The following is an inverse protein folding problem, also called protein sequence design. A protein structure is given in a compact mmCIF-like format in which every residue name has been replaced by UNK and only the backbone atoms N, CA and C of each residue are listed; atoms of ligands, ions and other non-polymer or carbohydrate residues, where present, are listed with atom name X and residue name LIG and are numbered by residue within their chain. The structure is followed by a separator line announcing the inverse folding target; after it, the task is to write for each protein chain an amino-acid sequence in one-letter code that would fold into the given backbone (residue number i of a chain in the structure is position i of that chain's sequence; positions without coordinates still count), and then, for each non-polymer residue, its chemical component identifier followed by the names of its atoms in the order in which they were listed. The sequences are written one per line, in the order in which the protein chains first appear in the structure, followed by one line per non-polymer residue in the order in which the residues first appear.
data_IF_587190630970
#
_entry.id   IF_587190630970
#
_cell.length_a   1.000
_cell.length_b   1.000
_cell.length_c   1.000
_cell.angle_alpha   90.00
_cell.angle_beta   90.00
_cell.angle_gamma   90.00
#
_symmetry.space_group_name_H-M   'P 1'
#
loop_
_entity.id
_entity.type
_entity.pdbx_description
1 polymer ?
#
# COMPACT_ATOMS: atom_id res chain seq x y z
N UNK A 1 -6.19 4.57 4.16
CA UNK A 1 -4.39 4.99 5.02
C UNK A 1 -3.36 4.94 3.81
N UNK A 2 -2.81 5.13 4.29
CA UNK A 2 -1.47 5.64 3.21
C UNK A 2 -0.13 4.81 4.37
N UNK A 3 0.37 3.78 3.54
CA UNK A 3 1.38 2.64 4.17
C UNK A 3 2.76 2.83 3.68
N UNK A 4 3.52 2.99 4.29
CA UNK A 4 5.10 2.80 4.20
C UNK A 4 5.73 1.02 4.11
N UNK A 5 5.78 0.26 2.81
CA UNK A 5 6.48 -0.61 3.11
C UNK A 5 7.74 -0.40 2.70
N UNK A 6 8.92 -1.33 3.27
CA UNK A 6 10.12 -1.39 3.82
C UNK A 6 10.69 -2.70 3.70
N UNK A 7 11.89 -2.85 2.70
CA UNK A 7 12.91 -4.10 2.25
C UNK A 7 13.75 -3.30 2.00
N UNK A 8 14.84 -4.34 2.75
CA UNK A 8 16.63 -3.67 2.79
C UNK A 8 16.72 -1.97 2.81
N UNK A 9 17.61 -1.56 1.61
CA UNK A 9 17.69 -0.25 1.58
C UNK A 9 16.41 0.41 0.68
N UNK A 10 15.38 -0.39 0.43
CA UNK A 10 13.59 0.37 -0.55
C UNK A 10 12.92 0.60 0.40
N UNK A 11 12.03 1.46 0.41
CA UNK A 11 11.07 2.35 0.84
C UNK A 11 10.23 2.31 -0.40
N UNK A 12 8.52 2.31 -0.30
CA UNK A 12 7.68 2.51 -0.83
C UNK A 12 6.25 2.98 -0.07
N UNK A 13 6.14 4.09 -0.61
CA UNK A 13 4.49 5.17 0.29
C UNK A 13 3.90 4.10 -0.94
N UNK A 14 2.56 4.03 -0.17
CA UNK A 14 1.51 3.54 -0.83
C UNK A 14 0.32 4.20 -0.25
N UNK A 15 0.14 5.08 -1.25
CA UNK A 15 -1.54 6.13 -0.80
C UNK A 15 -2.53 5.75 -1.54
N UNK A 16 -3.60 5.44 -0.83
CA UNK A 16 -4.69 5.39 -1.84
C UNK A 16 -5.55 6.46 -2.71
N UNK A 17 -5.36 6.33 -3.15
CA UNK A 17 -6.60 7.35 -4.40
C UNK A 17 -7.89 6.92 -4.78
N UNK A 18 -8.84 8.27 -5.18
CA UNK A 18 -9.40 7.97 -5.40
C UNK A 18 -10.44 7.42 -6.87
N UNK A 19 -11.48 7.40 -6.87
CA UNK A 19 -11.95 6.30 -8.06
C UNK A 19 -11.59 6.86 -9.19
N UNK A 20 -11.02 5.91 -10.12
CA UNK A 20 -10.28 6.45 -11.89
C UNK A 20 -9.41 7.48 -12.01
N UNK A 21 -8.40 7.24 -10.49
CA UNK A 21 -6.97 7.69 -10.67
C UNK A 21 -6.03 6.91 -11.21
N UNK A 22 -6.19 5.70 -11.98
CA UNK A 22 -5.68 4.50 -11.95
C UNK A 22 -4.30 4.25 -11.19
N UNK A 23 -3.64 3.22 -11.57
CA UNK A 23 -2.01 2.78 -11.20
C UNK A 23 -1.35 4.23 -11.34
N UNK A 24 -0.66 4.97 -10.27
CA UNK A 24 0.63 5.95 -10.81
C UNK A 24 1.33 5.20 -9.57
N UNK A 25 2.38 4.63 -10.22
CA UNK A 25 2.99 3.56 -10.13
C UNK A 25 5.04 3.47 -10.64
N UNK A 26 5.83 3.42 -10.16
CA UNK A 26 7.09 3.01 -10.99
C UNK A 26 6.81 1.36 -11.26
N UNK A 27 7.75 0.97 -12.01
CA UNK A 27 7.39 0.10 -13.11
C UNK A 27 7.31 -1.34 -12.20
N UNK A 28 8.32 -1.86 -10.93
CA UNK A 28 8.21 -2.58 -10.38
C UNK A 28 7.04 -2.45 -9.52
N UNK A 29 6.96 -1.78 -9.08
CA UNK A 29 5.05 -1.63 -7.56
C UNK A 29 3.83 -1.73 -8.36
N UNK A 30 4.12 -0.84 -10.08
CA UNK A 30 2.75 -1.02 -11.02
C UNK A 30 2.36 -2.83 -10.96
N UNK A 31 3.54 -3.38 -11.36
CA UNK A 31 3.31 -4.98 -11.99
C UNK A 31 2.86 -5.79 -10.71
N UNK A 32 2.94 -5.23 -9.20
CA UNK A 32 2.58 -5.99 -7.96
C UNK A 32 1.15 -5.28 -8.00
N UNK A 33 0.80 -4.20 -8.02
CA UNK A 33 -0.37 -3.48 -7.80
C UNK A 33 -1.32 -4.01 -9.25
N UNK A 34 -1.18 -4.05 -9.75
CA UNK A 34 -2.07 -4.84 -11.27
C UNK A 34 -2.61 -6.28 -11.12
N UNK A 35 -1.07 -6.94 -10.35
CA UNK A 35 -0.99 -8.55 -10.02
C UNK A 35 -2.10 -8.80 -8.58
N UNK A 36 -2.59 -7.88 -7.84
CA UNK A 36 -3.08 -7.78 -6.27
C UNK A 36 -4.32 -7.35 -6.79
N UNK A 37 -4.83 -6.30 -7.99
CA UNK A 37 -6.24 -6.27 -8.17
C UNK A 37 -6.21 -5.09 -7.38
N UNK A 38 -5.30 -4.10 -7.55
CA UNK A 38 -5.19 -2.70 -7.19
C UNK A 38 -5.59 -1.76 -8.80
N UNK A 39 -6.55 -0.70 -8.42
CA UNK A 39 -6.91 -0.20 -9.71
C UNK A 39 -6.49 0.80 -9.33
N UNK A 40 -6.48 2.11 -8.38
CA UNK A 40 -6.46 3.43 -7.88
C UNK A 40 -5.79 3.47 -6.40
N UNK A 41 -4.29 3.65 -7.06
CA UNK A 41 -3.35 3.88 -6.19
C UNK A 41 -2.30 5.06 -6.62
N UNK A 42 -1.60 5.76 -5.76
CA UNK A 42 -0.66 6.51 -5.59
C UNK A 42 0.17 5.95 -5.03
N UNK A 43 1.95 5.65 -5.71
CA UNK A 43 2.94 5.46 -4.89
C UNK A 43 4.24 6.23 -5.09
N UNK A 44 4.85 5.74 -4.05
CA UNK A 44 6.26 6.98 -4.23
C UNK A 44 7.18 5.43 -3.64
N UNK A 45 8.44 5.42 -4.85
CA UNK A 45 9.72 4.29 -3.86
C UNK A 45 10.85 5.45 -3.92
N UNK A 46 11.39 5.37 -2.67
CA UNK A 46 12.01 6.17 -1.84
C UNK A 46 13.15 5.96 -1.14
N UNK A 47 14.69 6.16 -1.87
CA UNK A 47 15.67 5.56 -1.57
C UNK A 47 16.60 4.95 -2.49
N UNK A 48 16.72 3.17 -2.73
CA UNK A 48 17.13 2.55 -3.78
C UNK A 48 16.13 2.75 -4.68
N UNK A 49 16.44 2.67 -6.39
CA UNK A 49 15.88 2.56 -7.37
C UNK A 49 15.93 0.76 -7.78
N UNK A 50 16.63 0.01 -7.24
CA UNK A 50 16.94 -1.86 -7.65
C UNK A 50 15.83 -2.11 -7.46
N UNK A 51 14.99 -2.53 -8.68
CA UNK A 51 13.96 -3.27 -8.67
C UNK A 51 13.50 -4.11 -7.88
N UNK A 52 13.74 -5.39 -7.00
CA UNK A 52 13.76 -6.28 -6.19
C UNK A 52 13.61 -6.01 -5.35
N UNK A 53 14.33 -4.39 -4.89
CA UNK A 53 14.28 -4.30 -3.25
C UNK A 53 12.55 -3.54 -3.03
N UNK A 54 12.50 -2.46 -4.43
CA UNK A 54 11.37 -1.78 -4.65
C UNK A 54 10.24 -2.75 -4.99
N UNK A 55 9.82 -3.62 -5.46
CA UNK A 55 9.37 -5.12 -5.29
C UNK A 55 8.65 -5.72 -3.88
N UNK A 56 9.70 -5.98 -3.85
CA UNK A 56 9.85 -7.12 -2.24
C UNK A 56 9.23 -5.53 -0.93
N UNK A 57 9.79 -4.56 -1.06
CA UNK A 57 8.95 -3.36 0.04
C UNK A 57 7.71 -2.90 -0.51
N UNK A 58 7.18 -3.01 -1.90
CA UNK A 58 5.69 -2.89 -2.39
C UNK A 58 4.87 -4.02 -1.35
N UNK A 59 5.09 -5.53 -1.90
CA UNK A 59 3.86 -6.20 -1.43
C UNK A 59 4.77 -6.26 0.66
N UNK A 60 5.38 -5.77 1.17
CA UNK A 60 5.18 -5.76 2.81
C UNK A 60 4.33 -4.69 3.11
N UNK A 61 4.40 -3.43 2.51
CA UNK A 61 3.56 -2.51 2.70
C UNK A 61 2.05 -3.19 2.36
N UNK A 62 1.30 -3.71 1.46
CA UNK A 62 0.24 -4.15 1.18
C UNK A 62 0.00 -5.32 2.66
N UNK A 63 1.30 -6.49 2.79
CA UNK A 63 1.08 -7.53 4.10
C UNK A 63 0.60 -6.74 5.58
N UNK A 64 1.14 -4.92 5.65
CA UNK A 64 1.07 -4.68 6.69
C UNK A 64 -0.39 -3.99 6.93
N UNK A 65 -1.24 -4.03 5.69
CA UNK A 65 -2.42 -3.25 5.86
C UNK A 65 -3.56 -4.36 6.87
N UNK A 66 -4.23 -3.33 7.46
CA UNK A 66 -5.45 -4.09 8.50
C UNK A 66 -6.44 -3.55 8.36
N UNK A 67 -7.58 -4.20 8.02
CA UNK A 67 -8.81 -3.99 8.07
C UNK A 67 -9.17 -2.96 9.02
N UNK A 68 -10.27 -2.35 8.90
CA UNK A 68 -11.15 -1.66 10.14
C UNK A 68 -11.76 -2.75 11.30
N UNK A 69 -11.71 -3.63 10.89
CA UNK A 69 -12.87 -4.73 11.92
C UNK A 69 -11.51 -4.63 12.36
N UNK A 70 -10.69 -5.46 11.90
CA UNK A 70 -9.47 -5.65 12.72
C UNK A 70 -8.60 -4.73 13.84
N UNK A 71 -8.32 -3.90 13.61
CA UNK A 71 -8.35 -2.59 13.78
C UNK A 71 -9.17 -2.50 15.46
N UNK A 72 -10.80 -2.25 14.77
CA UNK A 72 -12.08 -2.48 16.21
C UNK A 72 -11.79 -3.47 16.42
N UNK A 73 -11.25 -4.66 16.48
CA UNK A 73 -11.66 -6.05 17.53
C UNK A 73 -10.22 -5.67 18.36
N UNK A 74 -9.07 -5.65 17.69
CA UNK A 74 -8.08 -5.42 18.70
C UNK A 74 -8.10 -4.16 19.66
N UNK A 75 -9.08 -2.80 19.25
CA UNK A 75 -9.10 -1.83 20.19
C UNK A 75 -10.38 -2.07 20.96
N UNK A 76 -11.23 -3.52 20.88
CA UNK A 76 -12.36 -3.87 22.08
C UNK A 76 -13.37 -2.12 21.44
N UNK A 77 -13.48 -1.44 20.64
CA UNK A 77 -14.74 -0.39 20.51
C UNK A 77 -15.25 -0.92 18.87
N UNK A 78 -16.25 -0.42 19.56
CA UNK A 78 -17.40 -0.53 18.03
C UNK A 78 -17.09 0.53 17.47
N UNK A 79 -17.29 -0.12 15.63
CA UNK A 79 -16.96 0.97 15.18
C UNK A 79 -18.08 1.69 14.73
N UNK A 80 -18.20 3.65 15.21
CA UNK A 80 -18.87 4.22 15.38
C UNK A 80 -19.40 5.03 14.04
N UNK A 81 -18.77 5.22 12.86
CA UNK A 81 -18.93 5.22 11.32
C UNK A 81 -17.79 4.97 10.51
N UNK A 82 -18.28 4.41 8.78
CA UNK A 82 -17.71 3.79 8.30
C UNK A 82 -17.17 5.04 7.72
N UNK A 83 -15.68 5.17 8.03
CA UNK A 83 -15.43 6.53 7.01
C UNK A 83 -15.34 6.24 5.39
N UNK A 84 -15.59 6.96 5.00
CA UNK A 84 -16.13 6.92 3.16
C UNK A 84 -14.60 7.12 2.80
#
# INVERSE_FOLDING_TARGET
YQVMGRFGAGRVVLIPASKGTGIIAGGPVRAVMEAAGVHDILTKAIGTNNPHNVLRAAVAGLASLRSADQVSDLRGRALETPRK
#
